data_IF_363442799596
#
_entry.id   IF_363442799596
#
_cell.length_a   1.000
_cell.length_b   1.000
_cell.length_c   1.000
_cell.angle_alpha   90.00
_cell.angle_beta   90.00
_cell.angle_gamma   90.00
#
_symmetry.space_group_name_H-M   'P 1'
#
loop_
_entity.id
_entity.type
_entity.pdbx_description
1 polymer ?
#
# COMPACT_ATOMS: atom_id res chain seq x y z
N UNK A 1 -16.08 15.50 -7.69
CA UNK A 1 -15.63 13.66 -8.17
C UNK A 1 -14.28 13.70 -7.88
N UNK A 2 -14.13 13.10 -6.83
CA UNK A 2 -12.64 12.83 -6.31
C UNK A 2 -12.03 11.50 -7.40
N UNK A 3 -11.16 12.34 -8.17
CA UNK A 3 -10.63 11.12 -9.25
C UNK A 3 -9.29 10.66 -8.33
N UNK A 4 -9.81 9.37 -7.14
CA UNK A 4 -9.12 8.82 -7.07
C UNK A 4 -7.72 7.66 -8.58
N UNK A 5 -7.20 8.90 -8.80
CA UNK A 5 -5.93 8.37 -9.47
C UNK A 5 -5.83 6.92 -9.84
N UNK A 6 -6.41 6.61 -10.31
CA UNK A 6 -5.39 4.98 -10.83
C UNK A 6 -3.94 5.07 -11.27
N UNK A 7 -2.92 6.24 -10.60
CA UNK A 7 -2.33 6.23 -11.12
C UNK A 7 -1.38 5.43 -10.30
N UNK A 8 -0.93 4.31 -11.37
CA UNK A 8 0.38 3.23 -11.27
C UNK A 8 1.51 3.21 -9.52
N UNK A 9 0.68 1.95 -8.71
CA UNK A 9 1.89 1.94 -7.57
C UNK A 9 3.15 2.82 -7.91
N UNK A 10 3.25 3.40 -6.75
CA UNK A 10 4.75 4.13 -7.15
C UNK A 10 5.66 2.76 -6.78
N UNK A 11 5.15 1.89 -6.04
CA UNK A 11 6.22 0.74 -6.09
C UNK A 11 6.94 0.54 -7.15
N UNK A 12 6.07 0.46 -8.38
CA UNK A 12 6.70 -0.23 -9.69
C UNK A 12 7.59 0.38 -10.13
N UNK A 13 7.50 1.53 -9.92
CA UNK A 13 8.97 3.03 -10.66
C UNK A 13 9.96 2.50 -9.82
N UNK A 14 10.32 1.59 -8.90
CA UNK A 14 11.41 1.06 -8.36
C UNK A 14 11.61 -0.48 -8.56
N UNK A 15 10.98 -1.05 -9.16
CA UNK A 15 10.75 -2.63 -9.25
C UNK A 15 10.73 -2.95 -10.58
N UNK A 16 11.38 -4.19 -10.68
CA UNK A 16 11.17 -4.50 -12.27
C UNK A 16 10.56 -5.97 -12.12
N UNK A 17 10.00 -7.02 -13.03
CA UNK A 17 9.91 -7.98 -12.87
C UNK A 17 11.07 -8.61 -13.64
N UNK A 18 11.35 -10.04 -13.09
CA UNK A 18 12.16 -10.36 -13.46
C UNK A 18 11.97 -11.50 -14.47
N UNK A 19 10.81 -12.38 -14.15
CA UNK A 19 9.97 -12.80 -15.06
C UNK A 19 8.72 -12.49 -15.57
N UNK A 20 8.49 -11.83 -16.58
CA UNK A 20 7.20 -11.67 -17.38
C UNK A 20 5.76 -12.11 -16.54
N UNK A 21 6.24 -13.42 -16.86
CA UNK A 21 5.06 -14.58 -16.24
C UNK A 21 4.95 -14.95 -15.18
N UNK A 22 5.80 -14.07 -14.06
CA UNK A 22 5.81 -14.22 -12.67
C UNK A 22 5.72 -13.16 -11.37
N UNK A 23 4.39 -12.63 -11.90
CA UNK A 23 4.08 -11.22 -10.91
C UNK A 23 4.00 -11.36 -9.52
N UNK A 24 4.51 -12.36 -9.15
CA UNK A 24 5.02 -13.07 -7.58
C UNK A 24 6.49 -12.75 -7.25
N UNK A 25 7.42 -12.07 -7.89
CA UNK A 25 8.69 -12.31 -8.45
C UNK A 25 9.44 -11.04 -8.67
N UNK A 26 9.49 -9.93 -7.78
CA UNK A 26 9.75 -8.33 -7.94
C UNK A 26 11.33 -8.10 -7.54
N UNK A 27 12.06 -7.75 -8.64
CA UNK A 27 13.26 -7.16 -8.43
C UNK A 27 13.52 -6.15 -8.12
N UNK A 28 14.47 -5.73 -6.88
CA UNK A 28 14.38 -4.34 -6.60
C UNK A 28 14.98 -3.45 -7.37
N UNK A 29 14.88 -2.18 -7.96
CA UNK A 29 16.17 -1.15 -8.76
C UNK A 29 17.50 -1.07 -7.79
N UNK A 30 17.22 -1.30 -6.48
CA UNK A 30 18.32 -0.15 -5.71
C UNK A 30 19.41 -1.82 -5.47
N UNK A 31 18.82 -2.89 -4.86
CA UNK A 31 19.40 -3.66 -4.25
C UNK A 31 19.95 -5.18 -4.85
N UNK A 32 18.86 -5.07 -6.36
CA UNK A 32 18.93 -6.08 -7.29
C UNK A 32 18.63 -7.03 -6.92
N UNK A 33 17.73 -7.33 -5.38
CA UNK A 33 17.42 -8.27 -5.02
C UNK A 33 16.27 -8.67 -5.32
N UNK A 34 15.65 -10.13 -5.59
CA UNK A 34 14.22 -10.51 -6.00
C UNK A 34 13.47 -10.99 -4.54
N UNK A 35 12.40 -10.54 -4.71
CA UNK A 35 11.30 -10.77 -3.41
C UNK A 35 10.56 -11.21 -4.18
N UNK A 36 10.17 -12.84 -3.15
CA UNK A 36 9.10 -13.26 -3.31
C UNK A 36 7.96 -12.74 -2.43
N UNK A 37 6.82 -12.59 -3.12
CA UNK A 37 5.68 -12.06 -2.57
C UNK A 37 4.91 -10.70 -3.32
N UNK A 38 5.51 -10.41 -4.56
CA UNK A 38 5.08 -9.52 -5.16
C UNK A 38 5.22 -7.76 -4.84
N UNK A 39 4.65 -6.53 -5.02
CA UNK A 39 4.60 -5.59 -5.29
C UNK A 39 4.82 -5.19 -3.50
N UNK A 40 3.70 -5.77 -2.64
CA UNK A 40 3.58 -5.64 -1.36
C UNK A 40 4.91 -5.82 -0.68
N UNK A 41 5.48 -7.09 -0.63
CA UNK A 41 6.77 -7.09 0.00
C UNK A 41 7.96 -6.41 -0.79
N UNK A 42 8.35 -5.70 -1.77
CA UNK A 42 8.72 -4.72 -2.70
C UNK A 42 8.73 -3.19 -1.62
N UNK A 43 7.39 -3.08 -1.17
CA UNK A 43 7.15 -1.56 -0.68
C UNK A 43 7.46 -1.80 0.44
N UNK A 44 7.64 -2.55 1.64
CA UNK A 44 8.14 -3.12 2.61
C UNK A 44 9.45 -3.01 2.87
N UNK A 45 9.91 -3.56 1.57
CA UNK A 45 11.46 -3.76 2.02
C UNK A 45 12.19 -1.75 1.93
N UNK A 46 11.86 -0.98 0.88
CA UNK A 46 11.91 -0.34 0.72
C UNK A 46 11.73 0.97 2.15
N UNK A 47 10.60 0.87 2.79
CA UNK A 47 10.33 1.80 3.69
C UNK A 47 11.05 1.08 4.88
N UNK A 48 11.27 -0.04 5.05
CA UNK A 48 11.69 -0.94 6.40
C UNK A 48 11.15 -0.59 7.59
N UNK A 49 11.34 -1.08 8.37
CA UNK A 49 11.17 -1.40 9.88
C UNK A 49 9.68 -2.11 9.96
N UNK A 50 9.22 -3.22 9.24
CA UNK A 50 8.81 -4.67 9.14
C UNK A 50 9.46 -5.35 9.48
N UNK A 51 8.84 -6.72 10.55
CA UNK A 51 9.71 -7.87 11.30
C UNK A 51 9.96 -8.97 9.92
N UNK A 52 8.89 -8.68 8.96
CA UNK A 52 8.87 -10.27 8.21
C UNK A 52 9.85 -9.34 6.96
N UNK A 53 10.73 -8.17 6.56
CA UNK A 53 11.16 -7.42 5.52
C UNK A 53 12.46 -6.86 5.88
N UNK A 54 13.36 -7.51 5.33
CA UNK A 54 14.84 -6.71 5.67
C UNK A 54 14.76 -5.18 4.67
N UNK A 55 14.85 -4.27 5.53
CA UNK A 55 15.12 -3.32 4.80
C UNK A 55 15.78 -2.89 3.49
N UNK A 56 15.93 -2.31 1.94
CA UNK A 56 17.13 -1.98 1.68
C UNK A 56 18.00 -1.02 1.83
N UNK A 57 19.73 -2.09 1.86
CA UNK A 57 20.97 -1.06 2.52
C UNK A 57 21.00 0.21 1.20
N UNK A 58 20.79 -0.11 -0.12
CA UNK A 58 21.15 0.46 -1.05
C UNK A 58 19.87 2.17 -1.37
N UNK A 59 19.01 1.80 -0.68
CA UNK A 59 17.59 2.70 -0.95
C UNK A 59 18.17 4.22 -0.25
N UNK A 60 17.94 5.21 -1.07
CA UNK A 60 18.10 6.51 -0.33
C UNK A 60 17.10 6.84 0.48
N UNK A 61 17.65 7.48 1.31
CA UNK A 61 16.65 8.06 2.81
C UNK A 61 15.48 9.14 1.94
N UNK A 62 15.72 9.65 0.53
CA UNK A 62 14.50 10.11 0.29
C UNK A 62 13.35 9.36 -0.29
N UNK A 63 13.69 8.47 -0.38
CA UNK A 63 12.69 7.49 -1.31
C UNK A 63 11.78 6.56 -0.27
N UNK A 64 12.87 6.54 1.04
CA UNK A 64 12.04 5.51 2.46
C UNK A 64 11.31 6.77 2.34
N UNK A 65 11.46 8.20 2.69
CA UNK A 65 10.41 8.92 3.53
C UNK A 65 9.11 8.77 2.57
N UNK A 66 9.64 9.21 0.62
CA UNK A 66 8.00 9.31 0.16
C UNK A 66 7.15 8.15 0.27
N UNK A 67 7.89 6.91 0.41
CA UNK A 67 7.25 5.91 0.05
C UNK A 67 6.26 5.57 1.81
N UNK A 68 6.93 6.72 2.90
CA UNK A 68 5.79 6.29 4.19
C UNK A 68 5.29 7.22 4.37
N UNK A 69 5.16 8.43 3.60
CA UNK A 69 3.97 9.26 3.48
C UNK A 69 3.04 8.78 2.94
N UNK A 70 3.21 8.06 1.21
CA UNK A 70 2.43 8.05 0.19
C UNK A 70 1.35 6.70 1.11
N UNK A 71 2.51 5.54 1.93
CA UNK A 71 1.85 4.48 2.63
C UNK A 71 0.79 4.98 3.62
N UNK A 72 1.15 6.00 4.54
CA UNK A 72 0.82 6.99 5.66
C UNK A 72 -1.07 7.51 4.86
N UNK A 73 -0.65 8.14 4.06
CA UNK A 73 -2.16 9.11 3.20
C UNK A 73 -2.61 7.52 2.63
N UNK A 74 -2.17 6.95 2.30
CA UNK A 74 -3.43 5.35 2.00
C UNK A 74 -3.63 4.75 2.70
N UNK A 75 -3.58 4.89 3.93
CA UNK A 75 -4.09 4.30 5.80
C UNK A 75 -5.07 5.04 5.87
N UNK A 76 -4.68 6.47 5.91
CA UNK A 76 -6.03 7.88 6.24
C UNK A 76 -6.77 7.64 5.45
N UNK A 77 -6.98 7.51 3.92
CA UNK A 77 -8.08 7.26 3.43
C UNK A 77 -8.86 5.96 3.49
N UNK A 78 -8.43 4.73 3.37
CA UNK A 78 -8.63 3.65 4.13
C UNK A 78 -9.96 4.10 5.55
N UNK A 79 -9.45 4.49 6.45
CA UNK A 79 -9.93 4.74 7.80
C UNK A 79 -11.37 5.82 7.46
N UNK A 80 -10.68 6.40 6.45
CA UNK A 80 -11.92 7.69 6.33
C UNK A 80 -12.88 6.62 5.53
N UNK A 81 -12.55 5.82 4.83
CA UNK A 81 -14.11 5.16 4.23
C UNK A 81 -14.59 3.92 5.33
N UNK A 82 -13.62 3.34 6.02
CA UNK A 82 -13.67 2.55 6.97
C UNK A 82 -14.81 3.69 8.26
N UNK A 83 -15.05 4.75 8.38
CA UNK A 83 -15.79 4.95 9.39
C UNK A 83 -16.62 6.10 9.01
N UNK A 84 -17.49 5.09 7.74
CA UNK A 84 -18.74 5.33 7.07
C UNK A 84 -19.18 4.42 7.97
N UNK A 85 -20.65 5.13 8.69
CA UNK A 85 -21.75 3.80 9.19
C UNK A 85 -22.01 2.48 8.20
N UNK A 86 -22.43 1.08 8.56
CA UNK A 86 -22.59 0.82 7.17
C UNK A 86 -24.44 0.14 7.24
N UNK A 87 -25.12 0.88 6.60
CA UNK A 87 -26.01 0.86 5.76
C UNK A 87 -27.26 0.25 7.04
N UNK A 88 -26.68 -0.69 7.51
CA UNK A 88 -27.98 -1.70 8.20
C UNK A 88 -28.06 -0.92 9.74
N UNK A 89 -26.45 -0.32 10.21
CA UNK A 89 -26.53 0.20 11.51
C UNK A 89 -27.58 1.29 11.59
N UNK A 90 -27.40 1.81 10.49
CA UNK A 90 -28.20 3.21 10.72
C UNK A 90 -30.36 2.79 9.93
N UNK A 91 -30.55 1.83 9.87
CA UNK A 91 -32.04 1.06 9.66
C UNK A 91 -32.49 1.19 11.16
N UNK A 92 -31.94 -0.16 11.52
CA UNK A 92 -31.79 0.08 13.37
C UNK A 92 -32.87 1.01 14.12
N UNK A 93 -31.98 2.20 14.08
CA UNK A 93 -32.14 3.30 14.61
C UNK A 93 -33.47 4.00 13.79
N UNK A 94 -33.67 4.24 12.72
CA UNK A 94 -35.64 4.12 12.58
C UNK A 94 -36.46 3.90 12.55
N UNK A 95 -36.57 2.64 13.42
CA UNK A 95 -37.49 1.57 13.56
C UNK A 95 -37.87 2.43 15.39
N UNK A 96 -36.63 2.56 15.46
CA UNK A 96 -37.14 3.47 17.16
C UNK A 96 -37.75 4.62 17.28
N UNK A 97 -37.64 5.88 16.34
CA UNK A 97 -38.10 6.83 16.49
C UNK A 97 -39.90 6.94 15.40
N UNK A 98 -39.98 5.76 14.77
CA UNK A 98 -41.38 5.75 14.43
C UNK A 98 -42.44 4.32 15.16
N UNK A 99 -41.80 4.37 16.25
CA UNK A 99 -42.98 3.96 17.19
C UNK A 99 -43.30 4.62 18.51
#
# INVERSE_FOLDING_TARGET
>A
MCEASIGKDPGWSYASLPDSNNTNNVKCNFCSKVHKGGITRHKQQLIGGFRNSKPCPKCSKHVRVEFRQYVAKKKQLKEQMDAIPHFYDIAEEQEQWEA
#
